data_IF_425721493707
#
_entry.id   IF_425721493707
#
_cell.length_a   1.000
_cell.length_b   1.000
_cell.length_c   1.000
_cell.angle_alpha   90.00
_cell.angle_beta   90.00
_cell.angle_gamma   90.00
#
_symmetry.space_group_name_H-M   'P 1'
#
loop_
_entity.id
_entity.type
_entity.pdbx_description
1 polymer ?
#
# COMPACT_ATOMS: atom_id res chain seq x y z
N UNK A 1 1.72 -8.18 16.14
CA UNK A 1 1.05 -7.77 17.43
C UNK A 1 -0.20 -7.11 16.78
N UNK A 2 -1.45 -7.39 16.78
CA UNK A 2 -2.54 -6.48 16.54
C UNK A 2 -2.41 -5.13 17.04
N UNK A 3 -3.53 -4.93 15.82
CA UNK A 3 -3.55 -3.60 16.15
C UNK A 3 -4.60 -2.97 17.44
N UNK A 4 -4.57 -2.31 18.91
CA UNK A 4 -5.28 -1.81 19.56
C UNK A 4 -5.59 -0.78 19.30
N UNK A 5 -7.49 0.15 19.83
CA UNK A 5 -8.05 0.83 19.57
C UNK A 5 -8.72 0.65 21.21
N UNK A 6 -9.40 1.85 21.48
CA UNK A 6 -10.15 2.14 23.10
C UNK A 6 -11.41 1.36 23.05
N UNK A 7 -11.62 0.89 22.02
CA UNK A 7 -12.79 -0.04 21.90
C UNK A 7 -12.46 -1.35 21.63
N UNK A 8 -10.95 -1.62 21.30
CA UNK A 8 -10.76 -3.36 21.44
C UNK A 8 -9.11 -3.49 21.44
N UNK A 9 -9.29 -3.99 22.54
CA UNK A 9 -8.19 -4.93 22.94
C UNK A 9 -7.43 -6.09 22.38
N UNK A 10 -6.28 -5.15 21.79
CA UNK A 10 -5.79 -6.55 21.09
C UNK A 10 -3.80 -6.75 21.96
N UNK A 11 -3.56 -6.30 22.79
CA UNK A 11 -2.29 -5.91 23.20
C UNK A 11 -2.18 -7.00 24.35
N UNK A 12 -1.16 -7.10 25.14
CA UNK A 12 -0.36 -8.28 25.66
C UNK A 12 0.16 -7.28 26.84
N UNK A 13 -0.79 -6.89 27.71
CA UNK A 13 -0.80 -5.87 28.77
C UNK A 13 -1.91 -6.57 29.67
N UNK A 14 -2.02 -6.42 30.95
CA UNK A 14 -2.67 -6.63 31.97
C UNK A 14 -3.95 -5.50 31.68
N UNK A 15 -3.99 -4.53 30.97
CA UNK A 15 -4.82 -3.83 31.07
C UNK A 15 -4.57 -3.17 29.56
N UNK A 16 -5.79 -1.45 28.99
CA UNK A 16 -5.40 -1.53 27.82
C UNK A 16 -4.97 -0.55 27.51
N UNK A 17 -3.52 -0.77 26.62
CA UNK A 17 -3.22 0.31 26.48
C UNK A 17 -3.53 1.29 25.28
N UNK A 18 -4.28 1.23 24.71
CA UNK A 18 -5.07 2.60 23.77
C UNK A 18 -5.70 2.95 24.67
N UNK A 19 -6.34 2.96 26.20
CA UNK A 19 -6.97 3.75 27.06
C UNK A 19 -6.04 4.69 28.04
N UNK A 20 -5.03 3.66 27.93
CA UNK A 20 -3.80 4.37 29.30
C UNK A 20 -2.80 5.63 28.19
N UNK A 21 -2.71 5.01 26.89
CA UNK A 21 -2.00 5.79 26.57
C UNK A 21 -2.11 6.85 25.66
N UNK A 22 -3.33 7.26 25.49
CA UNK A 22 -4.26 7.63 24.64
C UNK A 22 -4.05 7.91 22.72
N UNK A 23 -3.70 6.38 22.41
CA UNK A 23 -3.96 6.47 21.22
C UNK A 23 -3.96 5.01 20.25
N UNK A 24 -3.74 5.04 19.09
CA UNK A 24 -4.35 3.60 18.63
C UNK A 24 -3.03 3.30 17.99
N UNK A 25 -2.59 1.77 18.41
CA UNK A 25 -1.49 1.16 17.78
C UNK A 25 -1.29 -0.22 17.84
N UNK A 26 -0.15 -0.57 17.31
CA UNK A 26 0.52 -2.25 17.62
C UNK A 26 1.42 -2.03 18.80
N UNK A 27 0.17 -2.33 19.89
CA UNK A 27 0.77 -2.47 21.21
C UNK A 27 1.07 -4.02 21.60
N UNK A 28 1.99 -4.28 22.29
CA UNK A 28 2.46 -5.33 23.10
C UNK A 28 2.33 -5.60 24.26
N UNK A 29 3.33 -5.13 25.55
CA UNK A 29 3.12 -4.47 26.89
C UNK A 29 3.44 -3.07 26.56
N UNK A 30 2.25 -2.61 26.49
CA UNK A 30 2.30 -1.07 25.46
C UNK A 30 3.14 -1.16 24.55
N UNK A 31 3.89 0.44 24.74
CA UNK A 31 4.44 0.87 23.75
C UNK A 31 5.85 1.27 23.72
N UNK A 32 6.92 1.60 22.84
CA UNK A 32 7.92 2.39 22.61
C UNK A 32 7.82 3.90 22.00
N UNK A 33 6.59 3.47 21.09
CA UNK A 33 5.91 4.56 19.67
C UNK A 33 4.51 4.53 19.58
N UNK A 34 4.70 5.83 19.31
CA UNK A 34 2.75 6.17 19.84
C UNK A 34 2.99 7.54 18.66
N UNK A 35 2.67 6.76 17.92
CA UNK A 35 2.30 8.09 16.32
C UNK A 35 1.34 8.31 16.53
N UNK A 36 0.45 8.01 16.92
CA UNK A 36 -1.01 8.38 17.14
C UNK A 36 -1.73 8.40 18.65
N UNK A 37 -0.53 9.13 19.25
CA UNK A 37 -1.01 9.91 20.94
C UNK A 37 -1.58 11.10 20.68
N UNK A 38 -1.88 11.38 21.62
CA UNK A 38 -1.61 12.98 21.76
C UNK A 38 -1.08 14.07 21.92
N UNK A 39 -1.40 15.03 20.84
CA UNK A 39 -0.27 16.38 20.24
C UNK A 39 -0.39 16.80 21.81
N UNK A 40 0.87 16.89 22.23
CA UNK A 40 1.16 17.79 23.25
C UNK A 40 2.24 18.35 23.20
N UNK A 41 3.11 18.97 21.83
CA UNK A 41 3.74 20.09 21.71
C UNK A 41 4.82 20.69 22.63
N UNK A 42 5.84 19.12 22.24
CA UNK A 42 7.15 19.43 22.50
C UNK A 42 6.96 18.87 24.06
N UNK A 43 7.83 19.18 25.13
CA UNK A 43 8.02 18.79 26.39
C UNK A 43 6.24 18.91 27.30
N UNK A 44 6.23 17.91 27.68
CA UNK A 44 4.79 17.85 28.54
C UNK A 44 4.92 17.16 29.88
N UNK A 45 4.56 16.88 30.41
CA UNK A 45 4.69 16.24 31.93
C UNK A 45 3.40 15.18 31.92
N UNK A 46 2.67 14.42 31.37
CA UNK A 46 2.18 13.58 31.25
C UNK A 46 3.08 12.55 30.86
N UNK A 47 1.91 11.04 31.09
CA UNK A 47 3.62 9.95 30.83
C UNK A 47 2.80 9.48 29.67
N UNK A 48 3.41 9.21 28.62
CA UNK A 48 3.75 8.36 27.67
C UNK A 48 2.56 8.45 26.33
N UNK A 49 1.47 9.47 26.80
CA UNK A 49 0.24 9.93 26.05
C UNK A 49 0.40 10.70 25.32
N UNK A 50 1.87 10.99 24.32
CA UNK A 50 1.90 11.99 23.46
C UNK A 50 2.11 11.66 22.26
N UNK A 51 2.44 12.15 20.84
CA UNK A 51 2.82 11.46 19.74
C UNK A 51 4.57 11.09 20.35
N UNK A 52 4.72 10.03 21.04
CA UNK A 52 6.03 9.75 20.98
C UNK A 52 6.48 8.69 20.62
N UNK A 53 8.01 8.95 20.19
CA UNK A 53 9.04 7.88 19.79
C UNK A 53 10.38 7.70 21.22
N UNK A 54 10.15 6.81 22.23
CA UNK A 54 11.00 6.59 23.20
C UNK A 54 12.29 6.85 22.79
N UNK A 55 13.06 5.93 22.02
CA UNK A 55 14.17 6.07 21.62
C UNK A 55 14.93 7.51 20.63
N UNK A 56 13.78 8.40 20.64
CA UNK A 56 14.30 9.84 20.11
C UNK A 56 14.28 11.00 21.69
N UNK A 57 13.25 11.03 22.18
CA UNK A 57 13.39 12.33 22.95
C UNK A 57 12.20 11.71 24.56
N UNK A 58 12.04 10.05 24.82
CA UNK A 58 11.11 9.97 25.75
C UNK A 58 9.77 9.98 25.73
N UNK A 59 9.20 9.52 27.36
CA UNK A 59 7.67 9.85 27.10
C UNK A 59 7.41 11.00 27.16
N UNK A 60 8.09 12.24 27.40
CA UNK A 60 7.67 13.32 27.90
C UNK A 60 8.11 14.21 27.55
N UNK A 61 7.89 13.77 25.73
CA UNK A 61 7.67 14.45 24.70
C UNK A 61 6.79 14.24 23.45
N UNK A 62 6.22 14.90 23.14
CA UNK A 62 5.25 14.87 22.09
C UNK A 62 6.23 15.43 20.39
N UNK A 63 5.90 14.65 19.29
CA UNK A 63 6.94 14.94 18.38
C UNK A 63 6.20 16.11 17.71
N UNK A 64 6.35 17.01 17.01
CA UNK A 64 5.49 18.00 16.46
C UNK A 64 4.97 17.78 14.95
N UNK A 65 5.54 16.36 14.61
CA UNK A 65 5.07 15.53 13.12
C UNK A 65 5.67 14.45 13.01
N UNK A 66 4.33 13.61 12.93
CA UNK A 66 4.59 12.06 12.37
C UNK A 66 3.93 11.96 11.23
N UNK A 67 4.50 11.36 10.07
CA UNK A 67 3.78 11.22 8.82
C UNK A 67 4.16 9.24 8.36
N UNK A 68 3.39 8.52 8.11
CA UNK A 68 3.41 7.86 7.23
C UNK A 68 3.47 7.95 5.73
N UNK A 69 4.82 7.94 5.02
CA UNK A 69 4.59 8.14 3.94
C UNK A 69 4.22 6.85 3.25
N UNK A 70 3.21 6.86 1.97
CA UNK A 70 3.44 6.50 0.48
C UNK A 70 3.97 6.93 -0.86
N UNK A 71 4.47 6.44 -1.39
CA UNK A 71 4.58 7.04 -2.68
C UNK A 71 3.33 7.21 -3.75
N UNK A 72 3.40 8.59 -4.41
CA UNK A 72 2.39 9.05 -5.26
C UNK A 72 2.73 9.13 -6.20
N UNK A 73 2.34 8.66 -7.39
CA UNK A 73 2.78 9.35 -9.18
C UNK A 73 1.25 10.59 -9.06
N UNK A 74 1.96 11.63 -9.51
CA UNK A 74 1.02 13.09 -9.75
C UNK A 74 1.03 13.22 -11.56
N UNK A 75 1.52 12.71 -11.93
CA UNK A 75 1.03 11.76 -13.58
C UNK A 75 -0.20 12.08 -13.71
N UNK A 76 -0.06 12.20 -15.40
CA UNK A 76 -1.80 11.71 -15.63
C UNK A 76 -3.00 11.77 -15.04
N UNK A 77 -3.19 13.41 -14.50
CA UNK A 77 -4.28 13.61 -13.48
C UNK A 77 -4.26 13.73 -12.46
N UNK A 78 -3.27 13.03 -11.67
CA UNK A 78 -2.22 12.56 -10.25
C UNK A 78 -3.48 11.87 -9.63
N UNK A 79 -3.36 11.42 -8.31
CA UNK A 79 -4.14 10.96 -7.21
C UNK A 79 -3.86 9.13 -7.55
N UNK A 80 -2.27 8.93 -8.20
CA UNK A 80 -2.02 7.83 -8.21
C UNK A 80 -1.11 6.91 -6.85
N UNK A 81 -1.98 6.16 -6.28
CA UNK A 81 -0.97 5.37 -4.97
C UNK A 81 -0.18 4.11 -5.42
N UNK A 82 1.24 4.24 -5.87
CA UNK A 82 2.40 2.95 -6.62
C UNK A 82 2.20 2.12 -5.21
N UNK A 83 2.05 0.92 -5.67
CA UNK A 83 2.22 -0.82 -4.62
C UNK A 83 3.25 -1.22 -4.94
N UNK A 84 3.91 -1.18 -6.23
CA UNK A 84 5.16 -1.51 -6.88
C UNK A 84 5.50 -0.80 -8.03
N UNK A 85 7.38 -0.89 -8.12
CA UNK A 85 7.97 -0.40 -8.90
C UNK A 85 9.63 -1.21 -8.88
N UNK A 86 9.59 -1.41 -10.36
CA UNK A 86 10.77 -1.81 -10.91
C UNK A 86 11.58 -0.80 -11.50
N UNK A 87 12.71 -0.77 -11.28
CA UNK A 87 13.43 0.22 -12.50
C UNK A 87 14.96 0.04 -12.28
N UNK A 88 15.73 -1.31 -11.78
CA UNK A 88 17.18 -1.34 -11.94
C UNK A 88 18.05 -2.73 -11.65
N UNK A 89 16.96 -3.07 -10.80
CA UNK A 89 17.35 -4.80 -10.57
C UNK A 89 17.73 -4.97 -8.98
N UNK A 90 18.28 -3.72 -8.07
CA UNK A 90 18.97 -3.50 -7.08
C UNK A 90 18.52 -3.88 -5.82
N UNK A 91 17.16 -3.92 -5.65
CA UNK A 91 16.10 -4.85 -4.82
C UNK A 91 15.74 -6.62 -4.89
N UNK A 92 15.73 -7.18 -4.47
CA UNK A 92 15.13 -8.63 -4.70
C UNK A 92 13.88 -9.15 -4.33
N UNK A 93 12.84 -9.58 -5.57
CA UNK A 93 11.69 -9.91 -5.08
C UNK A 93 11.39 -11.17 -5.14
N UNK A 94 12.46 -12.35 -5.40
CA UNK A 94 12.80 -13.51 -5.12
C UNK A 94 12.40 -13.66 -3.80
N UNK A 95 11.17 -12.80 -2.76
CA UNK A 95 11.06 -13.10 -1.38
C UNK A 95 10.14 -14.45 -0.99
N UNK A 96 10.35 -14.06 -0.01
CA UNK A 96 8.77 -15.17 0.74
C UNK A 96 7.63 -14.79 1.03
N UNK A 97 6.56 -15.18 1.46
CA UNK A 97 5.47 -14.91 1.55
C UNK A 97 5.57 -13.99 2.68
N UNK A 98 6.08 -14.27 3.85
CA UNK A 98 6.12 -12.57 4.65
C UNK A 98 6.21 -11.85 4.55
N UNK A 99 7.60 -11.41 3.42
CA UNK A 99 8.03 -10.20 2.89
C UNK A 99 6.89 -9.63 1.88
N UNK A 100 6.32 -10.72 1.37
CA UNK A 100 5.08 -10.24 0.05
C UNK A 100 3.91 -9.57 1.07
N UNK A 101 3.60 -10.44 2.23
CA UNK A 101 2.72 -9.85 3.32
C UNK A 101 2.64 -8.64 3.39
N UNK A 102 4.12 -8.24 4.17
CA UNK A 102 4.20 -6.36 4.67
C UNK A 102 5.01 -5.85 4.09
N UNK A 103 5.71 -6.12 2.46
CA UNK A 103 6.37 -4.83 1.86
C UNK A 103 7.36 -5.29 2.08
N UNK A 104 8.31 -4.25 1.09
CA UNK A 104 9.53 -4.48 1.43
C UNK A 104 10.52 -3.43 -0.02
N UNK A 105 11.38 -3.36 -0.15
CA UNK A 105 12.13 -2.17 -0.53
C UNK A 105 12.33 -0.73 -0.04
N UNK A 106 12.50 -0.03 -0.79
CA UNK A 106 12.62 1.88 -0.86
C UNK A 106 11.45 2.64 -1.83
N UNK A 107 10.59 3.33 -0.95
CA UNK A 107 9.57 3.99 -1.44
C UNK A 107 10.27 5.39 -2.71
N UNK A 108 11.44 5.75 -2.52
CA UNK A 108 11.99 6.33 -3.42
C UNK A 108 13.13 5.57 -4.70
N UNK A 109 12.84 4.12 -4.56
CA UNK A 109 13.40 3.17 -5.37
C UNK A 109 12.86 1.98 -6.12
N UNK A 110 13.28 0.59 -5.62
CA UNK A 110 12.30 -0.29 -6.07
C UNK A 110 11.88 -0.67 -4.70
N UNK A 111 10.63 -1.45 -4.88
CA UNK A 111 9.61 -1.57 -3.60
C UNK A 111 8.50 -2.58 -3.95
N UNK A 112 7.75 -2.95 -3.37
CA UNK A 112 6.36 -4.09 -2.76
C UNK A 112 6.01 -3.35 -1.70
N UNK A 113 4.94 -3.16 -2.29
CA UNK A 113 4.01 -2.21 -0.93
C UNK A 113 3.64 -3.19 0.48
N UNK A 114 3.06 -4.32 -0.16
CA UNK A 114 2.53 -5.53 1.04
C UNK A 114 1.03 -5.92 0.88
N UNK A 115 0.97 -7.05 0.46
CA UNK A 115 -0.43 -7.50 0.17
C UNK A 115 -1.28 -7.27 1.22
N UNK A 116 -0.96 -7.26 2.62
CA UNK A 116 -1.74 -6.63 3.72
C UNK A 116 -2.43 -5.27 3.34
N UNK A 117 -1.41 -4.33 2.60
CA UNK A 117 -1.73 -2.77 2.99
C UNK A 117 -2.67 -2.90 1.45
N UNK A 118 -2.12 -3.56 0.26
CA UNK A 118 -3.00 -3.36 -1.37
C UNK A 118 -4.20 -4.08 -0.85
N UNK A 119 -4.67 -5.18 0.30
CA UNK A 119 -6.17 -5.76 0.28
C UNK A 119 -6.64 -4.41 0.92
N UNK A 120 -6.52 -3.72 1.95
CA UNK A 120 -6.87 -2.53 2.52
C UNK A 120 -7.17 -1.08 2.01
N UNK A 121 -6.00 -1.26 0.83
CA UNK A 121 -6.82 0.27 -0.39
C UNK A 121 -7.97 0.08 -1.33
N UNK A 122 -7.80 -1.81 -1.54
CA UNK A 122 -8.57 -2.36 -2.65
C UNK A 122 -10.07 -2.71 -2.20
N UNK A 123 -10.08 -3.13 -0.81
CA UNK A 123 -11.31 -3.46 0.39
C UNK A 123 -12.58 -2.53 0.06
N UNK A 124 -12.67 -1.53 -0.25
CA UNK A 124 -13.35 -0.45 -0.65
C UNK A 124 -14.27 -0.51 -1.81
N UNK A 125 -14.81 0.67 -2.59
CA UNK A 125 -15.35 1.36 -3.90
C UNK A 125 -14.30 0.69 -4.91
N UNK A 126 -15.08 0.00 -6.29
CA UNK A 126 -14.27 0.15 -7.33
C UNK A 126 -12.93 0.92 -7.59
N UNK A 127 -11.36 0.09 -7.43
CA UNK A 127 -10.53 0.62 -7.45
C UNK A 127 -10.01 0.56 -9.35
N UNK A 128 -9.60 1.16 -9.81
CA UNK A 128 -8.76 0.93 -10.80
C UNK A 128 -7.14 1.07 -11.15
N UNK A 129 -6.69 -0.31 -11.95
CA UNK A 129 -5.31 -0.30 -11.79
C UNK A 129 -4.90 0.37 -13.20
N UNK A 130 -3.80 1.28 -12.62
CA UNK A 130 -2.63 1.32 -14.04
C UNK A 130 -1.47 0.77 -14.31
N UNK A 131 -0.90 0.09 -15.29
CA UNK A 131 0.55 -0.50 -14.98
C UNK A 131 1.11 0.25 -16.53
N UNK A 132 2.54 0.73 -15.90
CA UNK A 132 3.08 1.53 -16.80
C UNK A 132 4.57 0.90 -16.92
N UNK A 133 4.82 0.57 -18.43
CA UNK A 133 6.13 0.06 -18.83
C UNK A 133 6.65 0.38 -19.76
N UNK A 134 8.04 0.15 -19.65
CA UNK A 134 9.13 0.60 -20.76
C UNK A 134 10.18 0.08 -20.67
N UNK A 135 10.79 -0.19 -22.29
CA UNK A 135 11.33 -1.57 -22.28
C UNK A 135 13.14 -0.75 -22.24
N UNK A 136 14.40 -1.66 -22.83
CA UNK A 136 15.65 -1.25 -22.42
C UNK A 136 15.68 -0.22 -23.92
N UNK A 137 14.94 -0.22 -25.17
CA UNK A 137 14.86 0.52 -26.12
C UNK A 137 13.88 1.87 -25.79
N UNK A 138 13.58 2.39 -24.28
CA UNK A 138 12.80 2.98 -24.51
C UNK A 138 11.27 3.63 -24.80
N UNK A 139 11.50 2.41 -25.64
CA UNK A 139 9.58 2.01 -25.54
C UNK A 139 8.34 1.92 -24.69
N UNK A 140 7.75 3.23 -24.43
CA UNK A 140 6.80 3.12 -23.47
C UNK A 140 5.06 2.52 -23.57
N UNK A 141 4.99 1.70 -23.11
CA UNK A 141 3.12 1.12 -22.92
C UNK A 141 2.68 1.31 -21.71
N UNK A 142 1.57 1.55 -21.82
CA UNK A 142 0.68 0.90 -20.28
C UNK A 142 -0.56 -0.22 -20.87
N UNK A 143 -1.05 -0.54 -19.54
CA UNK A 143 -2.04 -1.25 -19.27
C UNK A 143 -3.21 -0.48 -17.99
N UNK A 144 -4.48 -0.38 -18.39
CA UNK A 144 -5.14 -0.04 -17.09
C UNK A 144 -6.58 -1.04 -17.31
N UNK A 145 -6.92 -1.10 -16.17
CA UNK A 145 -7.92 -2.02 -15.56
C UNK A 145 -9.52 -1.06 -14.71
N UNK A 146 -10.47 -1.17 -15.13
CA UNK A 146 -11.57 -0.59 -14.35
C UNK A 146 -11.78 -1.49 -13.06
N UNK A 147 -11.48 -2.34 -12.79
CA UNK A 147 -11.43 -3.20 -11.97
C UNK A 147 -9.91 -3.96 -11.29
N UNK A 148 -10.00 -3.81 -9.86
CA UNK A 148 -9.11 -4.17 -9.10
C UNK A 148 -9.13 -4.58 -7.55
N UNK A 149 -9.12 -5.75 -7.33
CA UNK A 149 -8.99 -5.78 -6.22
C UNK A 149 -8.60 -6.96 -5.58
N UNK A 150 -8.02 -7.40 -4.50
CA UNK A 150 -7.00 -8.25 -3.68
C UNK A 150 -7.54 -8.75 -2.93
N UNK A 151 -8.38 -9.76 -2.18
CA UNK A 151 -8.58 -10.68 -1.21
C UNK A 151 -7.94 -10.73 -0.14
N UNK A 152 -8.33 -10.87 0.94
CA UNK A 152 -7.85 -10.85 2.45
C UNK A 152 -6.79 -11.73 2.62
N UNK A 153 -5.99 -12.33 4.10
CA UNK A 153 -5.26 -13.37 4.18
C UNK A 153 -6.37 -15.12 3.97
N UNK A 154 -7.60 -14.62 4.09
CA UNK A 154 -8.18 -15.58 3.67
C UNK A 154 -8.65 -16.72 2.88
N UNK A 155 -8.47 -15.65 2.14
CA UNK A 155 -8.43 -16.10 0.52
C UNK A 155 -6.91 -15.82 -0.35
N UNK A 156 -6.01 -16.25 0.26
CA UNK A 156 -4.50 -16.35 -0.11
C UNK A 156 -4.89 -14.65 -1.25
N UNK A 157 -4.73 -13.72 -1.11
CA UNK A 157 -4.69 -12.53 -1.58
C UNK A 157 -5.35 -12.73 -2.81
N UNK A 158 -6.47 -13.17 -3.21
CA UNK A 158 -7.37 -13.39 -4.43
C UNK A 158 -7.27 -12.18 -5.28
N UNK A 159 -6.67 -12.00 -6.66
CA UNK A 159 -6.61 -11.05 -7.33
C UNK A 159 -8.76 -11.42 -8.35
N UNK A 160 -8.65 -9.99 -8.14
CA UNK A 160 -10.20 -9.67 -9.11
C UNK A 160 -9.58 -8.53 -9.74
N UNK A 161 -9.23 -8.59 -11.25
CA UNK A 161 -9.29 -7.84 -12.36
C UNK A 161 -9.95 -7.69 -13.17
N UNK A 162 -10.63 -6.83 -14.02
CA UNK A 162 -11.27 -6.60 -15.10
C UNK A 162 -11.68 -5.11 -16.17
N UNK A 163 -12.22 -5.31 -17.34
CA UNK A 163 -12.18 -4.08 -17.48
C UNK A 163 -10.54 -3.13 -18.43
N UNK A 164 -9.68 -4.01 -19.14
CA UNK A 164 -8.99 -4.41 -19.35
C UNK A 164 -8.62 -2.97 -21.00
N UNK A 165 -8.17 -1.95 -20.65
CA UNK A 165 -7.85 -1.26 -21.85
C UNK A 165 -6.39 -1.01 -22.00
N UNK A 166 -6.16 -0.24 -23.07
CA UNK A 166 -4.20 0.38 -23.47
C UNK A 166 -3.63 -0.37 -24.23
N UNK A 167 -2.46 0.24 -24.34
CA UNK A 167 -1.60 -0.44 -25.60
C UNK A 167 -0.43 -1.37 -25.62
N UNK A 168 -0.54 -2.11 -24.31
CA UNK A 168 0.39 -3.23 -23.75
C UNK A 168 -0.07 -4.34 -24.07
N UNK A 169 -1.44 -5.07 -24.79
CA UNK A 169 -1.47 -6.54 -24.65
C UNK A 169 -2.16 -6.68 -23.16
N UNK A 170 -3.20 -7.46 -23.20
CA UNK A 170 -3.82 -7.96 -21.96
C UNK A 170 -3.06 -9.14 -20.95
N UNK A 171 -2.33 -9.07 -20.39
CA UNK A 171 -2.04 -10.20 -19.61
C UNK A 171 -1.82 -10.45 -18.41
N UNK A 172 -2.70 -9.63 -18.03
CA UNK A 172 -3.38 -9.53 -16.69
C UNK A 172 -4.41 -10.17 -16.06
N UNK A 173 -5.77 -9.84 -16.94
CA UNK A 173 -6.97 -10.85 -17.06
C UNK A 173 -7.05 -12.01 -17.11
N UNK A 174 -6.06 -12.98 -17.78
CA UNK A 174 -5.73 -14.30 -17.60
C UNK A 174 -5.27 -14.56 -16.19
N UNK A 175 -4.74 -13.74 -15.35
CA UNK A 175 -4.70 -13.87 -13.86
C UNK A 175 -5.82 -13.74 -13.09
N UNK A 176 -7.22 -13.34 -13.44
CA UNK A 176 -8.31 -12.97 -12.33
C UNK A 176 -8.64 -14.30 -11.83
N UNK A 177 -9.02 -14.19 -10.92
CA UNK A 177 -9.39 -14.98 -9.72
C UNK A 177 -7.92 -16.27 -8.87
N UNK A 178 -6.93 -16.04 -9.65
CA UNK A 178 -5.69 -16.68 -8.85
C UNK A 178 -5.73 -15.98 -7.26
N UNK A 179 -5.04 -16.82 -6.35
CA UNK A 179 -4.62 -16.42 -5.62
C UNK A 179 -3.00 -16.22 -5.96
N UNK A 180 -3.00 -15.22 -4.62
CA UNK A 180 -1.49 -15.55 -4.62
C UNK A 180 -0.05 -16.43 -4.25
N UNK A 181 1.11 -16.83 -4.94
CA UNK A 181 2.05 -17.79 -4.67
C UNK A 181 3.35 -17.06 -4.68
N UNK A 182 4.13 -17.74 -3.63
CA UNK A 182 5.50 -17.23 -3.44
C UNK A 182 6.76 -18.88 -3.26
N UNK A 183 7.69 -18.46 -3.34
CA UNK A 183 8.71 -19.63 -3.48
C UNK A 183 8.41 -20.75 -2.25
N UNK A 184 8.00 -20.08 -0.74
CA UNK A 184 7.13 -20.62 0.21
C UNK A 184 6.03 -21.28 0.57
N UNK A 185 4.95 -20.64 -0.50
CA UNK A 185 3.58 -20.86 -0.41
C UNK A 185 3.11 -20.75 -1.85
N UNK A 186 2.59 -22.03 -2.47
CA UNK A 186 2.25 -22.38 -3.77
C UNK A 186 0.64 -22.81 -3.33
N UNK A 187 0.05 -21.54 -3.93
CA UNK A 187 -1.43 -21.26 -4.19
C UNK A 187 -2.08 -21.71 -5.59
N UNK A 188 -0.78 -21.54 -6.65
CA UNK A 188 -1.67 -21.99 -8.00
C UNK A 188 -1.72 -23.24 -8.43
N UNK A 189 -2.64 -23.28 -9.96
CA UNK A 189 -2.94 -24.26 -10.43
C UNK A 189 -2.02 -25.51 -10.53
N UNK A 190 -0.81 -24.95 -11.25
CA UNK A 190 0.04 -26.20 -11.39
C UNK A 190 0.53 -27.48 -10.83
N UNK A 191 1.02 -28.13 -11.21
CA UNK A 191 1.12 -29.42 -10.34
C UNK A 191 3.06 -29.72 -9.75
N UNK A 192 3.13 -28.08 -9.55
CA UNK A 192 4.02 -27.78 -8.91
C UNK A 192 4.41 -25.91 -8.90
N UNK A 193 5.06 -25.83 -8.34
CA UNK A 193 5.04 -24.33 -7.54
C UNK A 193 5.54 -23.05 -8.64
N UNK A 194 4.96 -22.40 -9.48
CA UNK A 194 5.31 -21.92 -10.22
C UNK A 194 6.33 -20.44 -9.78
N UNK A 195 6.28 -19.83 -8.71
CA UNK A 195 6.47 -18.67 -8.08
C UNK A 195 8.23 -19.32 -7.69
N UNK A 196 8.46 -21.20 -7.76
CA UNK A 196 9.72 -21.01 -7.83
C UNK A 196 10.60 -21.46 -9.56
N UNK A 197 9.65 -21.74 -10.08
CA UNK A 197 10.07 -22.14 -11.61
C UNK A 197 10.49 -20.91 -12.26
N UNK A 198 9.74 -19.74 -11.73
CA UNK A 198 9.34 -18.73 -12.67
C UNK A 198 10.67 -17.55 -11.40
N UNK A 199 10.99 -17.49 -10.91
CA UNK A 199 11.79 -16.49 -9.72
C UNK A 199 11.35 -15.58 -9.54
N UNK A 200 9.69 -15.55 -9.16
CA UNK A 200 8.80 -14.56 -8.37
C UNK A 200 7.68 -14.69 -7.56
N UNK A 201 7.00 -13.88 -7.65
CA UNK A 201 5.95 -14.38 -6.51
C UNK A 201 5.06 -13.23 -7.55
N UNK A 202 3.65 -13.93 -7.70
CA UNK A 202 2.34 -13.53 -8.50
C UNK A 202 1.03 -14.30 -8.29
N UNK A 203 0.14 -13.67 -8.61
CA UNK A 203 -1.17 -14.26 -9.27
C UNK A 203 -1.53 -15.54 -10.01
N UNK A 204 0.17 -16.99 -9.96
CA UNK A 204 0.50 -17.73 -10.85
C UNK A 204 -1.10 -18.77 -10.78
N UNK A 205 -1.09 -18.80 -12.40
CA UNK A 205 -2.23 -20.18 -12.65
C UNK A 205 -1.17 -21.41 -13.08
N UNK A 206 -1.81 -22.18 -14.50
CA UNK A 206 -0.85 -23.13 -15.00
C UNK A 206 -0.81 -22.47 -16.34
N UNK A 207 0.40 -21.09 -16.86
CA UNK A 207 1.30 -20.60 -15.81
C UNK A 207 1.39 -19.48 -15.69
N UNK A 208 1.65 -18.44 -16.00
CA UNK A 208 1.45 -17.27 -16.22
C UNK A 208 1.95 -16.10 -17.67
N UNK A 209 0.43 -15.70 -17.90
CA UNK A 209 1.13 -14.27 -19.02
C UNK A 209 1.75 -12.84 -18.59
N UNK A 210 1.89 -12.86 -17.24
CA UNK A 210 2.86 -11.87 -17.16
C UNK A 210 3.42 -12.24 -15.63
N UNK A 211 4.79 -11.69 -15.25
CA UNK A 211 5.34 -12.03 -14.29
C UNK A 211 6.36 -10.31 -13.56
N UNK A 212 5.34 -9.67 -12.93
CA UNK A 212 6.17 -8.19 -13.36
C UNK A 212 6.90 -8.19 -11.69
N UNK A 213 7.03 -9.12 -11.09
CA UNK A 213 7.83 -9.53 -9.77
C UNK A 213 9.33 -10.39 -10.14
N UNK A 214 9.29 -11.02 -11.13
CA UNK A 214 10.16 -11.89 -11.54
C UNK A 214 11.99 -11.23 -11.81
N UNK A 215 12.46 -12.06 -12.05
CA UNK A 215 14.11 -11.45 -12.14
C UNK A 215 14.13 -10.48 -12.91
N UNK A 216 14.91 -9.49 -12.47
CA UNK A 216 15.64 -8.31 -13.25
C UNK A 216 16.66 -8.63 -14.12
N UNK A 217 16.40 -9.26 -15.93
CA UNK A 217 17.01 -9.48 -16.28
C UNK A 217 17.48 -8.61 -17.33
N UNK A 218 18.88 -8.24 -17.88
CA UNK A 218 19.23 -6.72 -19.11
C UNK A 218 19.20 -7.57 -20.16
N UNK A 219 18.88 -7.05 -21.16
CA UNK A 219 19.04 -7.69 -22.33
C UNK A 219 18.28 -9.07 -22.92
N UNK A 220 18.41 -9.36 -23.68
CA UNK A 220 18.26 -10.75 -24.58
C UNK A 220 18.25 -11.96 -23.67
N UNK A 221 18.02 -12.59 -22.67
CA UNK A 221 18.48 -14.04 -22.13
C UNK A 221 17.87 -15.23 -22.96
N UNK A 222 18.19 -16.53 -22.47
CA UNK A 222 18.15 -17.77 -22.81
C UNK A 222 17.08 -18.40 -21.67
N UNK A 223 16.40 -17.69 -20.68
CA UNK A 223 15.69 -18.20 -20.03
C UNK A 223 14.25 -18.01 -20.30
N UNK A 224 13.22 -19.00 -20.18
CA UNK A 224 12.05 -19.10 -20.34
C UNK A 224 11.31 -18.53 -19.56
N UNK A 225 10.32 -17.60 -19.75
CA UNK A 225 9.69 -16.23 -18.91
C UNK A 225 9.99 -16.36 -17.13
N UNK A 226 10.86 -16.63 -16.89
CA UNK A 226 11.93 -16.13 -15.43
C UNK A 226 11.64 -14.49 -15.23
N UNK A 227 11.65 -13.59 -16.53
CA UNK A 227 11.83 -12.37 -16.63
C UNK A 227 10.82 -11.59 -16.70
N UNK A 228 10.77 -10.27 -16.28
CA UNK A 228 9.88 -9.02 -15.98
C UNK A 228 9.21 -9.19 -17.98
N UNK A 229 8.12 -9.76 -17.75
CA UNK A 229 6.96 -10.07 -19.03
C UNK A 229 5.91 -9.32 -18.94
N UNK A 230 5.70 -9.01 -19.85
CA UNK A 230 4.05 -9.35 -20.00
C UNK A 230 4.31 -9.38 -21.73
N UNK A 231 2.63 -10.25 -22.01
CA UNK A 231 2.94 -10.53 -23.29
C UNK A 231 1.43 -11.13 -23.94
N UNK A 232 0.83 -11.07 -25.03
CA UNK A 232 0.10 -12.31 -25.26
C UNK A 232 0.72 -13.26 -26.08
N UNK A 233 -0.36 -14.41 -26.52
CA UNK A 233 0.30 -15.89 -26.66
C UNK A 233 1.07 -15.71 -27.43
N UNK A 234 1.38 -14.80 -28.56
CA UNK A 234 2.67 -14.85 -29.64
C UNK A 234 3.44 -13.98 -29.54
N UNK A 235 3.72 -12.20 -28.38
CA UNK A 235 4.88 -11.75 -28.37
C UNK A 235 4.92 -11.73 -26.96
N UNK A 236 6.07 -11.91 -26.02
CA UNK A 236 6.71 -11.71 -24.69
C UNK A 236 7.48 -10.36 -25.32
N UNK A 237 7.15 -9.42 -24.61
CA UNK A 237 8.02 -8.33 -24.31
C UNK A 237 9.04 -8.43 -22.98
N UNK A 238 10.21 -9.08 -23.61
CA UNK A 238 11.38 -9.47 -23.01
C UNK A 238 12.18 -8.34 -22.46
N UNK A 239 12.48 -8.22 -21.40
CA UNK A 239 13.51 -7.29 -20.59
C UNK A 239 12.70 -6.28 -20.49
N UNK A 240 12.17 -5.27 -19.23
CA UNK A 240 11.59 -4.47 -18.72
C UNK A 240 11.51 -3.45 -17.55
N UNK A 241 11.93 -1.79 -18.33
CA UNK A 241 12.45 -1.16 -17.37
C UNK A 241 11.94 0.78 -18.35
N UNK A 242 11.29 1.18 -16.61
CA UNK A 242 10.70 0.95 -15.54
C UNK A 242 9.60 0.00 -15.59
N UNK A 243 8.86 -0.55 -15.10
CA UNK A 243 7.46 -0.83 -14.50
C UNK A 243 6.62 -0.44 -13.28
N UNK A 244 5.70 0.02 -13.07
CA UNK A 244 5.25 0.78 -12.04
C UNK A 244 3.65 -0.08 -12.04
N UNK A 245 3.10 -0.10 -11.47
CA UNK A 245 1.77 -0.45 -10.66
C UNK A 245 1.03 0.56 -9.88
N UNK A 246 -0.17 0.95 -10.14
CA UNK A 246 -0.77 2.25 -9.39
C UNK A 246 -2.18 2.20 -9.50
N UNK A 247 -2.46 2.42 -8.41
CA UNK A 247 -4.06 2.21 -7.94
C UNK A 247 -4.78 3.87 -8.06
N UNK A 248 -5.61 3.91 -9.13
CA UNK A 248 -6.82 5.22 -9.06
C UNK A 248 -7.82 4.74 -8.17
N UNK A 249 -8.86 5.42 -7.22
CA UNK A 249 -9.85 5.59 -6.66
C UNK A 249 -10.47 6.72 -7.62
N UNK A 250 -11.42 6.21 -8.14
CA UNK A 250 -12.82 6.61 -8.97
C UNK A 250 -13.79 7.77 -8.17
N UNK A 251 -13.32 9.47 -8.06
CA UNK A 251 -13.81 10.46 -7.56
C UNK A 251 -14.67 9.80 -5.90
N UNK A 252 -13.89 10.78 -5.20
CA UNK A 252 -14.47 11.48 -4.05
C UNK A 252 -15.35 12.75 -4.72
N UNK A 253 -16.43 12.98 -5.08
CA UNK A 253 -17.16 13.90 -4.86
C UNK A 253 -16.75 14.79 -3.65
N UNK A 254 -15.95 15.54 -3.67
CA UNK A 254 -15.75 16.83 -2.30
C UNK A 254 -16.99 17.77 -2.12
N UNK A 255 -17.90 17.04 -1.50
CA UNK A 255 -19.32 17.85 -0.86
C UNK A 255 -17.85 18.49 0.49
N UNK A 256 -16.94 18.94 0.21
CA UNK A 256 -16.99 20.41 1.05
C UNK A 256 -17.81 21.03 1.33
N UNK A 257 -18.35 20.99 2.23
CA UNK A 257 -19.20 21.84 3.07
C UNK A 257 -18.03 22.70 3.87
N UNK A 258 -17.75 23.64 3.37
CA UNK A 258 -17.28 24.62 4.67
C UNK A 258 -15.32 24.68 4.78
N UNK A 259 -14.64 24.90 3.32
CA UNK A 259 -13.57 26.19 3.34
C UNK A 259 -13.52 27.43 3.25
N UNK A 260 -14.23 27.64 5.04
CA UNK A 260 -14.18 29.15 4.78
C UNK A 260 -12.80 29.53 5.31
N UNK A 261 -12.01 29.92 4.32
CA UNK A 261 -10.53 30.53 4.42
C UNK A 261 -10.98 31.55 5.12
N UNK A 262 -10.56 32.61 5.66
CA UNK A 262 -10.25 33.84 6.60
C UNK A 262 -9.13 34.04 6.71
N UNK A 263 -8.23 34.87 6.15
CA UNK A 263 -6.81 35.21 6.61
C UNK A 263 -6.88 36.47 7.10
N UNK A 264 -6.95 36.71 8.52
CA UNK A 264 -6.13 37.92 8.95
C UNK A 264 -5.96 37.78 10.48
N UNK A 265 -4.89 38.31 11.15
CA UNK A 265 -4.73 38.22 12.21
C UNK A 265 -4.83 39.06 13.36
N UNK A 266 -5.85 38.94 14.45
CA UNK A 266 -5.76 39.86 15.50
C UNK A 266 -6.99 39.40 16.90
N UNK A 267 -6.24 38.65 18.04
CA UNK A 267 -6.87 38.67 19.12
C UNK A 267 -8.34 38.16 19.74
N UNK A 268 -8.03 36.98 19.87
CA UNK A 268 -8.37 36.16 21.47
C UNK A 268 -10.29 35.58 21.40
N UNK A 269 -10.77 35.08 22.90
CA UNK A 269 -11.04 34.08 22.72
C UNK A 269 -12.49 34.58 23.45
N UNK A 270 -13.80 33.62 22.66
CA UNK A 270 -14.98 33.02 23.11
C UNK A 270 -15.06 31.73 22.93
N UNK A 271 -14.88 31.51 24.89
CA UNK A 271 -15.46 30.41 25.06
C UNK A 271 -17.03 30.08 24.85
N UNK A 272 -17.93 28.87 24.26
CA UNK A 272 -18.70 28.42 24.14
C UNK A 272 -19.69 27.46 23.06
N UNK A 273 -19.68 26.24 24.01
CA UNK A 273 -20.89 25.18 23.16
C UNK A 273 -20.20 24.59 21.81
N UNK A 274 -20.47 22.83 22.28
CA UNK A 274 -20.60 22.12 21.40
C UNK A 274 -20.78 20.72 22.05
N UNK A 275 -21.93 20.92 23.02
CA UNK A 275 -22.92 20.41 23.28
C UNK A 275 -23.84 19.17 22.43
N UNK A 276 -23.94 17.86 22.30
CA UNK A 276 -24.06 17.28 21.43
C UNK A 276 -24.10 17.16 20.14
N UNK A 277 -22.92 15.86 20.15
CA UNK A 277 -22.48 14.66 18.74
C UNK A 277 -22.45 14.04 19.76
N UNK A 278 -23.01 13.11 20.80
CA UNK A 278 -23.38 11.81 21.31
C UNK A 278 -24.12 11.02 19.95
N UNK A 279 -23.77 9.64 19.52
CA UNK A 279 -24.01 9.19 18.61
C UNK A 279 -23.92 9.73 16.81
N UNK A 280 -22.44 8.77 16.68
CA UNK A 280 -22.51 8.61 15.70
C UNK A 280 -20.98 7.61 15.27
N UNK A 281 -20.91 6.63 15.95
CA UNK A 281 -19.92 5.22 16.31
C UNK A 281 -19.76 5.21 15.28
N UNK A 282 -18.91 5.86 14.31
CA UNK A 282 -18.15 5.69 13.20
C UNK A 282 -17.07 6.35 12.55
N UNK A 283 -16.10 5.98 13.52
CA UNK A 283 -14.90 6.79 13.53
C UNK A 283 -13.95 6.22 12.31
N UNK A 284 -14.51 7.34 11.23
CA UNK A 284 -13.52 6.95 9.70
C UNK A 284 -11.85 6.54 10.05
N UNK A 285 -11.58 5.10 9.90
CA UNK A 285 -10.80 4.52 9.37
C UNK A 285 -11.01 4.27 7.77
N UNK A 286 -11.49 5.37 7.41
CA UNK A 286 -10.75 5.74 5.76
C UNK A 286 -9.43 6.03 6.01
N UNK A 287 -8.35 5.45 6.38
CA UNK A 287 -6.73 5.37 5.63
C UNK A 287 -6.88 5.98 4.24
N UNK A 288 -7.30 7.19 4.18
CA UNK A 288 -7.14 7.68 2.88
C UNK A 288 -5.95 8.53 2.50
N UNK A 289 -5.51 6.96 2.29
CA UNK A 289 -3.78 7.07 1.36
C UNK A 289 -4.20 7.47 -0.04
N UNK A 290 -5.31 8.14 -0.03
CA UNK A 290 -5.34 9.12 -1.42
C UNK A 290 -4.35 10.35 -1.10
N UNK A 291 -3.65 9.97 -2.78
CA UNK A 291 -2.55 11.01 -2.93
C UNK A 291 -3.06 12.50 -3.01
N UNK A 292 -3.28 13.35 -2.19
CA UNK A 292 -4.16 14.43 -2.47
C UNK A 292 -3.25 15.61 -2.47
N UNK A 293 -1.83 15.67 -2.20
CA UNK A 293 -0.86 16.37 -2.45
C UNK A 293 0.61 15.59 -1.71
N UNK A 294 1.68 15.38 -2.64
CA UNK A 294 2.98 15.58 -2.50
C UNK A 294 3.64 16.37 -2.83
N UNK A 295 5.02 16.98 -2.87
CA UNK A 295 5.57 17.85 -2.78
C UNK A 295 6.50 18.09 -4.01
N UNK A 296 5.97 18.89 -4.85
CA UNK A 296 6.52 19.55 -6.01
C UNK A 296 8.56 19.61 -5.98
#
# INVERSE_FOLDING_TARGET
MKFSTKDQDNDNSSGTCAIAYKGAWWYNNCHRSNLNGLYLVGPHSSYANGVNWYDFKGYYYSLKTTEMKVYCDMSNGGGWTVFQRRMNGKTDFYLNWDDYQYGFGDLDKEFWLGLYYINRLTAGKSNSLRVDLEDFDGNKKYATYSTFKVGNADTEYKLTVSGYAGNAGDSLSYHNGAEFSTKDQDNDDSSGNCATAYDGAWWYKNRHLSNLNGLYLVGSHSSYANEMTLGDYNYYLKGMLPVLLMLHGVEFELRLYSFIIITNPTFQPITRQMNKLEEIGLIFFSFALTCLSAKY
#
